data_IF_142028759642
#
_entry.id   IF_142028759642
#
_cell.length_a   1.000
_cell.length_b   1.000
_cell.length_c   1.000
_cell.angle_alpha   90.00
_cell.angle_beta   90.00
_cell.angle_gamma   90.00
#
_symmetry.space_group_name_H-M   'P 1'
#
loop_
_entity.id
_entity.type
_entity.pdbx_description
1 polymer ?
#
# COMPACT_ATOMS: atom_id res chain seq x y z
N UNK A 1 -29.06 -13.36 -4.56
CA UNK A 1 -28.46 -12.10 -4.98
C UNK A 1 -27.51 -12.06 -3.63
N UNK A 2 -25.97 -12.04 -3.71
CA UNK A 2 -25.75 -12.48 -2.08
C UNK A 2 -25.07 -10.55 -2.19
N UNK A 3 -25.73 -9.79 -1.59
CA UNK A 3 -25.33 -8.02 -1.45
C UNK A 3 -24.10 -8.56 -0.55
N UNK A 4 -22.61 -8.17 -1.45
CA UNK A 4 -21.33 -8.45 -0.26
C UNK A 4 -21.40 -7.37 0.44
N UNK A 5 -21.06 -7.66 1.88
CA UNK A 5 -21.03 -6.98 2.99
C UNK A 5 -20.17 -5.87 2.32
N UNK A 6 -20.17 -4.88 2.12
CA UNK A 6 -19.12 -4.04 3.23
C UNK A 6 -18.59 -4.22 3.87
N UNK A 7 -17.24 -4.01 4.43
CA UNK A 7 -16.52 -4.30 5.54
C UNK A 7 -16.67 -2.96 6.24
N UNK A 8 -18.15 -2.77 6.93
CA UNK A 8 -18.24 -1.86 8.07
C UNK A 8 -17.11 -1.84 9.15
N UNK A 9 -16.20 -2.74 9.21
CA UNK A 9 -15.17 -3.01 10.54
C UNK A 9 -13.84 -1.62 10.29
N UNK A 10 -13.94 -0.79 8.92
CA UNK A 10 -13.17 -0.11 9.32
C UNK A 10 -11.37 -0.56 8.59
N UNK A 11 -11.68 -2.00 8.43
CA UNK A 11 -10.34 -2.47 8.09
C UNK A 11 -9.83 -2.16 6.43
N UNK A 12 -10.62 -1.75 5.57
CA UNK A 12 -10.20 -1.74 4.57
C UNK A 12 -10.27 0.52 4.25
N UNK A 13 -9.26 0.59 4.00
CA UNK A 13 -8.78 2.19 3.95
C UNK A 13 -10.29 2.96 2.40
N UNK A 14 -10.48 3.92 2.70
CA UNK A 14 -11.09 4.85 1.45
C UNK A 14 -9.92 4.63 0.08
N UNK A 15 -10.95 4.23 -1.05
CA UNK A 15 -10.34 4.81 -2.03
C UNK A 15 -9.53 6.10 -2.36
N UNK A 16 -8.66 6.20 -2.54
CA UNK A 16 -7.18 7.10 -3.05
C UNK A 16 -7.57 7.27 -4.54
N UNK A 17 -7.49 8.93 -4.98
CA UNK A 17 -6.93 8.84 -6.59
C UNK A 17 -5.89 9.45 -6.43
N UNK A 18 -4.88 8.40 -6.83
CA UNK A 18 -3.40 8.68 -7.56
C UNK A 18 -3.09 9.78 -8.29
N UNK A 19 -2.16 10.38 -8.09
CA UNK A 19 -1.91 11.46 -9.20
C UNK A 19 -0.20 11.00 -9.32
N UNK A 20 0.38 10.41 -8.81
CA UNK A 20 1.91 9.90 -9.32
C UNK A 20 2.42 8.46 -8.54
N UNK A 21 3.24 7.87 -9.74
CA UNK A 21 3.30 6.66 -9.71
C UNK A 21 3.95 6.02 -8.58
N UNK A 22 2.78 6.13 -7.32
CA UNK A 22 3.11 5.53 -5.84
C UNK A 22 2.14 4.00 -5.29
N UNK A 23 1.93 4.07 -6.41
CA UNK A 23 1.38 2.50 -6.51
C UNK A 23 1.66 1.66 -5.02
N UNK A 24 2.49 0.93 -5.87
CA UNK A 24 3.19 0.57 -4.38
C UNK A 24 3.49 1.12 -3.02
N UNK A 25 3.34 2.27 -3.04
CA UNK A 25 3.11 3.08 -1.65
C UNK A 25 2.14 2.48 -1.19
N UNK A 26 0.71 3.20 -1.64
CA UNK A 26 -0.67 3.02 -1.18
C UNK A 26 -0.73 1.32 -1.03
N UNK A 27 -0.67 0.85 -2.49
CA UNK A 27 -0.79 -1.08 -1.42
C UNK A 27 -0.43 -1.14 -0.41
N UNK A 28 1.48 -1.09 -0.34
CA UNK A 28 2.10 -1.77 1.14
C UNK A 28 1.70 -0.86 2.41
N UNK A 29 1.12 0.54 2.63
CA UNK A 29 0.61 1.14 3.18
C UNK A 29 -1.07 0.45 3.69
N UNK A 30 -1.65 0.79 2.54
CA UNK A 30 -3.08 0.09 2.85
C UNK A 30 -3.29 -1.31 3.84
N UNK A 31 -2.35 -2.25 3.04
CA UNK A 31 -1.93 -3.82 3.52
C UNK A 31 -1.37 -3.76 5.03
N UNK A 32 -0.36 -3.03 5.30
CA UNK A 32 -0.21 -3.05 6.63
C UNK A 32 -1.10 -2.48 7.93
N UNK A 33 -1.61 -0.75 7.68
CA UNK A 33 -2.76 -0.68 8.29
C UNK A 33 -3.49 -1.42 8.70
N UNK A 34 -4.53 -2.32 7.55
CA UNK A 34 -5.16 -3.04 7.96
C UNK A 34 -4.52 -4.35 8.39
N UNK A 35 -3.44 -4.96 8.37
CA UNK A 35 -3.10 -6.04 9.60
C UNK A 35 -2.77 -5.47 10.79
N UNK A 36 -2.70 -3.89 11.46
CA UNK A 36 -2.58 -3.41 12.57
C UNK A 36 -3.90 -3.13 12.64
N UNK A 37 -4.76 -3.04 12.14
CA UNK A 37 -6.37 -2.70 12.69
C UNK A 37 -6.88 -4.05 13.13
N UNK A 38 -6.81 -5.31 12.37
CA UNK A 38 -7.39 -6.73 12.52
C UNK A 38 -6.33 -6.75 13.80
N UNK A 39 -5.75 -6.69 14.14
CA UNK A 39 -4.44 -7.30 15.22
C UNK A 39 -5.43 -6.28 16.49
N UNK A 40 -5.85 -5.06 16.61
CA UNK A 40 -6.19 -4.09 17.45
C UNK A 40 -5.36 -3.15 17.78
N UNK A 41 -4.10 -3.12 17.54
CA UNK A 41 -3.27 -2.23 17.40
C UNK A 41 -3.12 -0.15 16.25
N UNK A 42 -4.06 -0.69 15.47
CA UNK A 42 -4.25 0.67 15.15
C UNK A 42 -5.86 0.84 14.98
N UNK A 43 -6.38 1.96 15.39
CA UNK A 43 -8.02 2.37 15.67
C UNK A 43 -8.10 2.22 14.26
N UNK A 44 -9.88 1.45 14.08
CA UNK A 44 -10.03 1.53 12.88
C UNK A 44 -10.13 2.77 11.53
N UNK A 45 -10.26 3.82 12.30
CA UNK A 45 -10.67 5.30 11.45
C UNK A 45 -9.47 5.50 11.17
N UNK A 46 -8.08 5.33 11.79
CA UNK A 46 -6.60 5.70 11.46
C UNK A 46 -6.43 4.84 10.20
N UNK A 47 -5.14 5.64 9.63
CA UNK A 47 -3.92 5.40 8.75
C UNK A 47 -2.92 5.30 9.43
N UNK A 48 -2.01 5.12 8.37
CA UNK A 48 -0.58 4.97 8.10
C UNK A 48 -0.06 6.04 7.21
N UNK A 49 0.84 6.98 6.85
CA UNK A 49 1.16 7.78 6.56
C UNK A 49 1.81 7.17 4.95
N UNK A 50 1.55 7.17 3.57
CA UNK A 50 1.51 6.68 2.66
C UNK A 50 3.01 8.06 2.31
N UNK A 51 2.74 9.45 2.73
CA UNK A 51 3.63 10.33 2.46
C UNK A 51 5.09 9.94 3.11
N UNK A 52 5.30 9.68 4.38
CA UNK A 52 6.29 9.53 5.08
C UNK A 52 7.07 8.02 4.60
N UNK A 53 6.25 6.91 3.77
CA UNK A 53 6.88 5.77 2.87
C UNK A 53 7.56 6.28 1.84
N UNK A 54 7.13 7.32 1.13
CA UNK A 54 7.81 7.91 -0.49
C UNK A 54 8.78 8.54 0.25
N UNK A 55 8.89 9.66 0.93
CA UNK A 55 9.90 10.43 1.55
C UNK A 55 10.94 9.98 1.71
N UNK A 56 10.60 9.28 3.10
CA UNK A 56 12.21 8.37 3.06
C UNK A 56 12.19 7.29 2.52
N UNK A 57 11.92 6.23 1.68
CA UNK A 57 12.48 5.48 0.64
C UNK A 57 13.40 6.70 -0.64
N UNK A 58 12.65 8.14 -1.01
CA UNK A 58 13.75 8.66 -1.51
C UNK A 58 14.84 8.82 -0.88
N UNK A 59 14.81 9.31 0.14
CA UNK A 59 15.83 9.95 1.36
C UNK A 59 17.11 8.37 1.08
N UNK A 60 16.41 7.56 1.65
CA UNK A 60 17.60 6.07 1.67
C UNK A 60 17.79 5.78 0.06
N UNK A 61 16.71 5.41 -0.58
CA UNK A 61 17.11 5.60 -1.80
C UNK A 61 17.16 6.13 -2.81
N UNK A 62 17.70 7.42 -3.14
CA UNK A 62 17.37 8.39 -4.38
C UNK A 62 16.98 7.72 -5.87
N UNK A 63 18.02 7.29 -6.00
CA UNK A 63 18.15 6.70 -7.45
C UNK A 63 16.98 5.39 -7.78
N UNK A 64 16.20 5.01 -7.09
CA UNK A 64 15.11 4.05 -7.07
C UNK A 64 13.75 5.02 -6.98
N UNK A 65 13.80 5.71 -6.37
CA UNK A 65 12.47 6.96 -6.24
C UNK A 65 13.12 7.88 -6.60
N UNK A 66 12.48 9.05 -7.58
CA UNK A 66 12.97 10.24 -8.35
C UNK A 66 11.76 10.32 -8.99
N UNK A 67 11.61 11.94 -9.03
CA UNK A 67 10.81 12.42 -9.90
C UNK A 67 11.21 12.29 -11.44
N UNK A 68 10.11 12.03 -11.99
CA UNK A 68 8.54 12.24 -11.99
C UNK A 68 7.97 11.26 -11.69
N UNK A 69 8.71 10.21 -11.55
CA UNK A 69 7.87 8.61 -11.86
C UNK A 69 7.98 8.03 -10.62
N UNK A 70 8.68 8.18 -9.77
CA UNK A 70 8.08 8.03 -7.95
C UNK A 70 7.91 6.38 -7.78
N UNK A 71 7.89 5.42 -9.37
CA UNK A 71 7.87 4.06 -8.79
C UNK A 71 9.24 3.43 -8.42
N UNK A 72 9.27 1.89 -8.38
CA UNK A 72 9.83 1.37 -7.82
C UNK A 72 10.36 -0.12 -8.66
N UNK A 73 11.73 -0.67 -8.85
CA UNK A 73 11.66 -1.53 -9.16
C UNK A 73 11.52 -2.66 -8.22
N UNK A 74 12.48 -2.63 -6.63
CA UNK A 74 12.14 -3.98 -6.06
C UNK A 74 11.38 -3.31 -4.74
N UNK A 75 10.14 -4.70 -4.62
CA UNK A 75 9.38 -4.13 -3.60
C UNK A 75 9.82 -4.39 -2.31
N UNK A 76 11.16 -4.96 -2.13
CA UNK A 76 11.63 -5.36 -0.91
C UNK A 76 12.51 -4.43 -0.12
N UNK A 77 12.91 -3.00 -1.17
CA UNK A 77 13.35 -1.99 -0.61
C UNK A 77 12.16 -1.49 0.60
N UNK A 78 10.97 -1.64 0.32
CA UNK A 78 10.02 -0.90 1.65
C UNK A 78 9.79 -1.54 2.94
N UNK A 79 10.72 -3.13 3.14
CA UNK A 79 11.10 -3.33 3.76
C UNK A 79 12.21 -2.91 4.59
N UNK A 80 13.08 -2.25 4.12
CA UNK A 80 13.92 -1.50 5.09
C UNK A 80 13.61 -0.40 5.88
N UNK A 81 12.42 0.21 5.03
CA UNK A 81 12.01 1.17 5.76
C UNK A 81 10.87 0.94 6.65
N UNK A 82 10.27 -0.17 6.32
CA UNK A 82 8.97 -0.04 7.45
C UNK A 82 9.75 -1.14 8.65
N UNK A 83 10.96 -1.95 8.48
CA UNK A 83 11.23 -2.25 9.84
C UNK A 83 12.24 -1.25 10.15
N UNK A 84 13.27 -0.59 9.81
CA UNK A 84 13.90 0.18 10.25
C UNK A 84 13.38 1.16 11.61
N UNK A 85 12.61 2.30 10.33
CA UNK A 85 12.01 3.71 10.12
C UNK A 85 10.76 3.59 10.48
N UNK A 86 9.83 2.41 10.52
CA UNK A 86 8.31 2.48 10.19
C UNK A 86 8.01 4.08 10.04
N UNK A 87 6.66 3.38 10.49
CA UNK A 87 5.70 4.65 9.72
C UNK A 87 4.69 5.63 10.84
N UNK A 88 4.52 6.73 10.72
CA UNK A 88 3.48 7.74 11.77
C UNK A 88 2.20 7.35 11.08
N UNK A 89 1.12 7.79 11.62
CA UNK A 89 -0.22 8.07 11.04
C UNK A 89 -0.20 8.95 10.64
N UNK A 90 -1.20 9.10 9.40
CA UNK A 90 -1.51 9.79 8.17
C UNK A 90 -1.87 11.52 8.40
N UNK A 91 -2.54 11.78 9.90
CA UNK A 91 -3.16 12.83 10.32
C UNK A 91 -1.39 13.81 10.89
N UNK A 92 -0.44 12.83 11.10
CA UNK A 92 0.79 13.29 11.38
C UNK A 92 1.49 13.75 10.24
N UNK A 93 1.46 12.93 8.87
CA UNK A 93 2.02 13.21 7.67
C UNK A 93 1.07 13.06 6.55
N UNK A 94 0.67 13.88 6.47
CA UNK A 94 -0.81 13.41 5.30
C UNK A 94 0.12 13.79 3.76
N UNK A 95 -0.82 12.73 2.67
CA UNK A 95 -0.47 13.11 1.89
C UNK A 95 -1.11 14.05 0.85
N UNK A 96 -0.14 14.73 0.79
CA UNK A 96 0.35 15.81 0.03
C UNK A 96 1.24 16.10 -1.17
N UNK A 97 1.55 14.74 -1.36
CA UNK A 97 2.44 14.45 -3.10
C UNK A 97 3.67 15.62 -2.47
N UNK A 98 4.39 16.50 -1.13
CA UNK A 98 5.49 17.16 -1.55
C UNK A 98 6.47 15.88 -0.98
N UNK A 99 6.55 15.12 -1.68
CA UNK A 99 7.84 14.18 -1.78
C UNK A 99 9.43 14.72 -1.60
N UNK A 100 9.43 15.91 -2.28
CA UNK A 100 10.99 16.41 -2.00
C UNK A 100 11.29 17.24 -1.12
N UNK A 101 9.82 17.98 -0.23
CA UNK A 101 10.05 18.19 1.22
C UNK A 101 10.98 17.62 1.94
N UNK A 102 12.56 17.91 2.88
CA UNK A 102 13.27 17.90 3.77
C UNK A 102 12.32 18.45 5.23
N UNK A 103 11.35 19.13 4.67
CA UNK A 103 11.05 20.21 6.18
C UNK A 103 10.39 19.59 6.72
N UNK A 104 10.96 18.87 8.43
CA UNK A 104 9.84 18.52 9.60
C UNK A 104 8.31 19.20 9.37
N UNK A 105 7.22 18.48 8.97
CA UNK A 105 6.13 19.28 9.20
C UNK A 105 5.99 19.60 10.26
N UNK A 106 5.77 20.69 10.96
CA UNK A 106 5.71 21.08 12.38
C UNK A 106 4.15 20.14 12.33
N UNK A 107 5.03 19.09 13.78
CA UNK A 107 3.84 17.97 14.85
C UNK A 107 2.80 19.67 15.27
N UNK A 108 1.58 19.27 15.27
CA UNK A 108 0.89 20.29 16.44
C UNK A 108 1.17 20.12 17.78
N UNK A 109 1.67 21.34 18.14
CA UNK A 109 2.55 21.03 19.69
C UNK A 109 1.61 20.17 20.73
N UNK A 110 0.33 19.40 20.44
CA UNK A 110 -0.82 18.49 21.06
C UNK A 110 0.21 17.40 20.49
N UNK A 111 0.95 16.95 19.86
CA UNK A 111 1.75 15.79 19.72
C UNK A 111 3.06 15.64 20.00
N UNK A 112 3.63 16.60 20.98
CA UNK A 112 4.70 16.46 21.58
C UNK A 112 5.14 15.60 22.35
N UNK A 113 4.07 14.86 22.45
CA UNK A 113 4.89 12.80 22.90
C UNK A 113 5.52 12.48 22.25
N UNK A 114 6.82 11.13 22.52
CA UNK A 114 7.73 10.35 21.09
C UNK A 114 6.46 10.17 20.00
N UNK A 115 6.49 10.10 19.19
CA UNK A 115 5.62 10.22 17.99
C UNK A 115 5.58 8.63 17.98
N UNK A 116 4.31 7.94 17.80
CA UNK A 116 4.32 6.61 17.96
C UNK A 116 4.28 5.96 16.07
N UNK A 117 5.16 5.22 16.04
CA UNK A 117 5.59 4.72 14.89
C UNK A 117 5.50 3.11 14.83
N UNK A 118 4.79 2.64 13.33
CA UNK A 118 4.55 1.27 13.36
C UNK A 118 5.50 0.32 12.10
N UNK A 119 6.00 -0.31 12.81
CA UNK A 119 7.15 -1.11 12.09
C UNK A 119 6.52 -2.75 11.80
N UNK A 120 6.91 -3.61 10.99
CA UNK A 120 7.55 -4.79 10.56
C UNK A 120 8.20 -5.44 11.09
N UNK A 121 7.79 -6.76 11.67
CA UNK A 121 8.99 -7.70 11.79
C UNK A 121 9.76 -8.07 10.42
N UNK A 122 8.88 -8.59 9.20
CA UNK A 122 9.55 -8.85 8.02
C UNK A 122 8.41 -8.56 6.86
N UNK A 123 8.89 -8.42 5.65
CA UNK A 123 8.02 -8.03 4.62
C UNK A 123 8.23 -9.80 3.46
N UNK A 124 7.51 -10.52 3.63
CA UNK A 124 7.81 -11.51 2.44
C UNK A 124 6.76 -11.34 1.13
N UNK A 125 7.93 -11.69 -0.32
CA UNK A 125 7.39 -11.52 -1.46
C UNK A 125 7.26 -12.90 -1.90
N UNK A 126 6.01 -13.11 -2.42
CA UNK A 126 5.78 -13.97 -2.85
C UNK A 126 5.19 -14.22 -4.20
N UNK A 127 5.75 -15.22 -5.03
CA UNK A 127 5.30 -15.07 -6.79
C UNK A 127 5.31 -16.41 -7.63
N UNK A 128 4.48 -16.77 -7.96
CA UNK A 128 3.93 -17.51 -8.53
C UNK A 128 5.07 -18.68 -9.28
N UNK A 129 6.12 -17.94 -9.40
CA UNK A 129 7.50 -19.12 -9.82
C UNK A 129 7.90 -19.67 -9.04
N UNK A 130 7.57 -19.01 -7.53
CA UNK A 130 8.33 -19.93 -6.59
C UNK A 130 7.47 -20.99 -5.95
N UNK A 131 6.15 -21.28 -7.11
CA UNK A 131 5.19 -22.36 -6.14
C UNK A 131 5.05 -23.81 -7.82
N UNK A 132 5.19 -24.88 -7.18
CA UNK A 132 5.31 -26.16 -8.38
C UNK A 132 4.24 -25.60 -9.15
N UNK A 133 2.94 -25.23 -8.83
CA UNK A 133 1.70 -24.94 -10.04
C UNK A 133 0.83 -24.21 -9.84
N UNK A 134 0.34 -23.33 -10.49
CA UNK A 134 -0.33 -21.86 -10.07
C UNK A 134 -1.65 -22.24 -9.15
N UNK A 135 -2.35 -23.15 -9.21
CA UNK A 135 -3.60 -23.75 -8.23
C UNK A 135 -2.34 -23.86 -6.87
N UNK A 136 -1.38 -24.24 -6.46
CA UNK A 136 -0.69 -24.08 -5.33
C UNK A 136 -0.62 -22.72 -4.91
N UNK A 137 0.08 -22.19 -5.89
CA UNK A 137 0.01 -20.32 -5.60
C UNK A 137 -0.97 -19.56 -5.48
N UNK A 138 -2.48 -20.02 -5.72
CA UNK A 138 -3.50 -19.45 -5.60
C UNK A 138 -4.25 -20.27 -4.38
N UNK A 139 -4.26 -20.79 -4.04
CA UNK A 139 -4.16 -21.75 -2.54
C UNK A 139 -3.61 -21.04 -1.71
N UNK A 140 -1.92 -20.80 -1.74
CA UNK A 140 -1.84 -20.07 -0.86
C UNK A 140 -2.31 -18.60 -0.85
N UNK A 141 -2.35 -17.54 -1.73
CA UNK A 141 -2.77 -16.24 -1.67
C UNK A 141 -4.30 -16.20 -0.78
N UNK A 142 -5.55 -17.21 -1.18
CA UNK A 142 -6.26 -17.78 -0.88
C UNK A 142 -6.66 -17.79 1.14
N UNK A 143 -5.59 -18.67 1.33
CA UNK A 143 -5.38 -18.15 2.98
C UNK A 143 -4.42 -17.60 3.01
N UNK A 144 -3.96 -16.72 2.85
CA UNK A 144 -3.38 -15.49 3.35
C UNK A 144 -4.64 -14.34 3.09
N UNK A 145 -5.14 -14.27 2.34
CA UNK A 145 -6.34 -13.02 2.34
C UNK A 145 -7.73 -13.16 2.79
N UNK A 146 -7.89 -15.02 4.17
CA UNK A 146 -8.63 -14.93 4.90
C UNK A 146 -7.74 -14.46 6.23
N UNK A 147 -6.58 -13.85 6.30
CA UNK A 147 -5.86 -13.57 7.61
C UNK A 147 -6.14 -11.62 7.44
N UNK A 148 -5.42 -11.29 5.94
CA UNK A 148 -5.58 -10.00 6.02
C UNK A 148 -5.94 -9.77 4.44
N UNK A 149 -6.19 -7.89 3.71
CA UNK A 149 -5.43 -7.79 2.70
C UNK A 149 -4.33 -7.75 2.17
N UNK A 150 -4.02 -8.33 1.07
CA UNK A 150 -2.44 -8.26 0.79
C UNK A 150 -2.18 -7.12 -0.67
N UNK A 151 -1.34 -6.96 -0.17
CA UNK A 151 -0.45 -5.92 -1.71
C UNK A 151 -0.18 -6.65 -2.74
N UNK A 152 -0.51 -6.71 -4.23
CA UNK A 152 0.21 -7.23 -5.47
C UNK A 152 0.58 -6.37 -6.34
N UNK A 153 1.72 -6.87 -7.01
CA UNK A 153 2.05 -6.29 -8.03
C UNK A 153 0.34 -6.48 -9.20
N UNK A 154 -0.03 -5.75 -10.32
CA UNK A 154 -0.55 -6.30 -11.38
C UNK A 154 -0.31 -5.52 -12.75
N UNK A 155 -0.22 -6.60 -13.72
CA UNK A 155 -0.06 -5.57 -15.25
C UNK A 155 -1.37 -5.16 -15.46
N UNK A 156 -1.36 -4.08 -16.12
CA UNK A 156 -2.38 -2.91 -16.32
C UNK A 156 -2.19 -3.65 -18.05
N UNK A 157 -3.37 -3.78 -18.83
CA UNK A 157 -3.88 -3.79 -20.19
C UNK A 157 -4.74 -2.95 -20.59
N UNK A 158 -4.36 -2.30 -21.90
CA UNK A 158 -5.04 -1.47 -22.61
C UNK A 158 -6.81 -0.87 -22.05
N UNK A 159 -7.30 -2.35 -22.17
CA UNK A 159 -8.69 -3.10 -22.07
C UNK A 159 -8.90 -2.16 -20.56
N UNK A 160 -7.91 -2.68 -19.70
CA UNK A 160 -8.79 -1.92 -17.86
C UNK A 160 -9.56 -0.94 -18.15
N UNK A 161 -9.13 0.30 -18.84
CA UNK A 161 -9.80 1.56 -19.64
C UNK A 161 -11.04 1.46 -19.24
N UNK A 162 -11.65 0.55 -19.80
CA UNK A 162 -12.89 -0.03 -20.51
C UNK A 162 -13.89 -0.83 -19.62
N UNK A 163 -13.37 -0.88 -18.58
CA UNK A 163 -14.16 -0.92 -17.04
C UNK A 163 -15.13 -0.41 -16.39
N UNK A 164 -16.32 -0.50 -16.31
CA UNK A 164 -17.12 0.49 -15.75
C UNK A 164 -18.18 -0.70 -14.59
N UNK A 165 -17.65 -0.24 -13.21
CA UNK A 165 -18.39 -1.07 -12.34
C UNK A 165 -17.82 -2.05 -12.00
N UNK A 166 -18.83 -3.30 -11.54
CA UNK A 166 -18.73 -4.76 -11.01
C UNK A 166 -18.24 -5.52 -11.95
N UNK A 167 -17.65 -5.22 -12.84
CA UNK A 167 -17.46 -6.64 -13.74
C UNK A 167 -16.38 -7.44 -13.92
N UNK A 168 -16.07 -8.66 -14.61
CA UNK A 168 -15.33 -9.50 -13.78
C UNK A 168 -14.38 -9.24 -15.42
N UNK A 169 -13.29 -8.68 -14.83
CA UNK A 169 -11.88 -8.27 -15.71
C UNK A 169 -11.59 -9.04 -16.62
N UNK A 170 -11.24 -10.02 -17.62
CA UNK A 170 -10.91 -10.24 -18.42
C UNK A 170 -9.54 -9.56 -19.71
N UNK A 171 -8.14 -9.52 -19.44
CA UNK A 171 -7.05 -8.53 -19.65
C UNK A 171 -7.21 -8.71 -21.40
N UNK A 172 -7.42 -8.13 -22.07
CA UNK A 172 -6.94 -8.09 -23.60
C UNK A 172 -6.07 -6.76 -23.98
N UNK A 173 -5.42 -7.16 -24.83
CA UNK A 173 -4.23 -6.06 -25.46
C UNK A 173 -5.05 -4.83 -26.42
N UNK A 174 -6.12 -5.07 -26.50
CA UNK A 174 -6.84 -4.16 -27.44
C UNK A 174 -7.67 -3.04 -26.46
N UNK A 175 -7.80 -1.89 -26.67
CA UNK A 175 -8.94 -0.72 -26.51
C UNK A 175 -10.40 -1.27 -27.19
N UNK A 176 -11.41 -0.85 -26.76
CA UNK A 176 -12.32 -1.41 -27.47
C UNK A 176 -13.00 -0.10 -27.69
N UNK A 177 -12.42 1.34 -27.15
CA UNK A 177 -12.79 2.46 -27.39
C UNK A 177 -11.11 3.21 -28.21
#
# INVERSE_FOLDING_TARGET
MTTGKIDNRGIVSEVLLQRLGICWAIANVRSFAAMLKIRGLLPPHQQLSIEELVQQMRFYFPHEVFPPVYGIRDLLLAEFILKSHGLVAEEMNPLYYNFESTEEIPLPKEYASPTQKYYIEKMELVRAVDFESYEKFEASLVKDLHKCPLACSVKLYPSFNDITGKQLYDPTVQSMK
#
